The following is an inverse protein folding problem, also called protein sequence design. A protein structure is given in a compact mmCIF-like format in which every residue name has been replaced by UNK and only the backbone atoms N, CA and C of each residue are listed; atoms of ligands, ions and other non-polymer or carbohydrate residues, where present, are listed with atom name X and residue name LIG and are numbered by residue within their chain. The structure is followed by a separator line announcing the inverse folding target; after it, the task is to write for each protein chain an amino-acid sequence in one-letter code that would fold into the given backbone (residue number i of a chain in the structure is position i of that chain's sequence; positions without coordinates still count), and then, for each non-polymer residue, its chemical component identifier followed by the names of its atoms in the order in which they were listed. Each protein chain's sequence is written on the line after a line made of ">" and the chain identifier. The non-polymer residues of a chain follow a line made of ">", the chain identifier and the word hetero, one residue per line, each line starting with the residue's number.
data_IF_678333142093
#
_entry.id   IF_678333142093
#
_cell.length_a   1.000
_cell.length_b   1.000
_cell.length_c   1.000
_cell.angle_alpha   90.00
_cell.angle_beta   90.00
_cell.angle_gamma   90.00
#
_symmetry.space_group_name_H-M   'P 1'
#
loop_
_entity.id
_entity.type
_entity.pdbx_description
1 polymer ?
#
# COMPACT_ATOMS: atom_id res chain seq x y z
N UNK A 1 -8.59 -16.81 -4.77
CA UNK A 1 -8.46 -15.79 -3.89
C UNK A 1 -10.20 -15.58 -3.89
N UNK A 2 -10.59 -14.78 -2.64
CA UNK A 2 -12.13 -14.06 -2.80
C UNK A 2 -12.43 -12.96 -3.40
N UNK A 3 -13.38 -12.81 -4.25
CA UNK A 3 -13.98 -11.72 -4.51
C UNK A 3 -14.09 -10.38 -3.58
N UNK A 4 -13.62 -9.58 -3.96
CA UNK A 4 -13.80 -8.50 -3.36
C UNK A 4 -15.34 -7.91 -3.18
N UNK A 5 -15.55 -7.39 -2.22
CA UNK A 5 -16.90 -6.88 -1.38
C UNK A 5 -17.54 -5.52 -1.81
N UNK A 6 -16.83 -4.97 -2.60
CA UNK A 6 -17.16 -3.84 -3.39
C UNK A 6 -17.66 -4.11 -4.75
N UNK A 7 -18.36 -4.16 -5.09
CA UNK A 7 -19.00 -5.01 -6.54
C UNK A 7 -20.00 -3.71 -7.33
N UNK A 8 -19.39 -3.79 -8.87
CA UNK A 8 -20.08 -2.91 -9.62
C UNK A 8 -20.21 -3.40 -10.60
N UNK A 9 -21.06 -3.67 -11.04
CA UNK A 9 -21.74 -4.34 -12.09
C UNK A 9 -21.97 -3.95 -13.22
N UNK A 10 -21.58 -4.65 -13.97
CA UNK A 10 -21.66 -3.78 -15.34
C UNK A 10 -21.64 -5.11 -16.59
N UNK A 11 -22.73 -5.26 -16.91
CA UNK A 11 -23.67 -6.53 -16.93
C UNK A 11 -23.28 -7.80 -17.52
N UNK A 12 -22.14 -8.17 -18.35
CA UNK A 12 -21.74 -9.70 -18.34
C UNK A 12 -20.37 -9.73 -17.15
N UNK A 13 -19.87 -9.02 -17.03
CA UNK A 13 -18.75 -8.72 -15.67
C UNK A 13 -19.18 -8.19 -15.26
N UNK A 14 -19.03 -8.38 -13.28
CA UNK A 14 -18.66 -7.83 -12.12
C UNK A 14 -17.58 -7.52 -11.67
N UNK A 15 -17.12 -5.84 -12.02
CA UNK A 15 -15.84 -5.37 -11.12
C UNK A 15 -15.66 -5.55 -9.79
N UNK A 16 -14.73 -6.12 -8.92
CA UNK A 16 -15.00 -6.60 -7.49
C UNK A 16 -13.64 -5.91 -7.09
N UNK A 17 -13.75 -4.90 -5.67
CA UNK A 17 -12.70 -4.31 -5.64
C UNK A 17 -12.18 -4.54 -4.17
N UNK A 18 -11.13 -4.59 -3.86
CA UNK A 18 -10.90 -4.83 -2.35
C UNK A 18 -9.26 -4.48 -1.92
N UNK A 19 -9.06 -3.74 -0.72
CA UNK A 19 -7.70 -3.53 -0.11
C UNK A 19 -7.20 -4.87 0.84
N UNK A 20 -5.90 -4.68 -0.50
CA UNK A 20 -4.78 -6.31 0.50
C UNK A 20 -4.11 -5.64 1.29
N UNK A 21 -3.46 -6.33 1.80
CA UNK A 21 -1.63 -6.61 2.65
C UNK A 21 -1.54 -7.44 2.37
N UNK A 22 -0.32 -7.71 1.91
CA UNK A 22 0.67 -8.71 1.99
C UNK A 22 2.21 -8.61 2.89
N UNK A 23 1.91 -9.43 3.78
CA UNK A 23 2.98 -9.12 4.50
C UNK A 23 4.51 -9.79 4.21
N UNK A 24 4.94 -9.10 4.28
CA UNK A 24 6.83 -9.54 3.39
C UNK A 24 7.05 -11.05 4.19
N UNK A 25 6.84 -11.19 5.42
CA UNK A 25 7.04 -12.75 5.81
C UNK A 25 8.29 -11.96 6.79
N UNK A 26 8.09 -11.78 8.28
CA UNK A 26 9.45 -11.41 9.06
C UNK A 26 10.36 -12.42 9.14
N UNK A 27 11.64 -11.88 9.11
CA UNK A 27 12.65 -12.45 9.81
C UNK A 27 12.61 -12.12 11.30
N UNK A 28 12.47 -13.70 11.88
CA UNK A 28 12.45 -13.60 13.12
C UNK A 28 14.51 -13.45 13.79
N UNK A 29 15.25 -12.87 13.69
CA UNK A 29 16.28 -12.58 14.17
C UNK A 29 16.48 -11.30 14.66
N UNK A 30 17.26 -10.70 15.66
CA UNK A 30 17.57 -9.54 15.92
C UNK A 30 19.07 -9.67 16.04
N UNK A 31 19.79 -8.65 15.34
CA UNK A 31 21.51 -8.27 15.59
C UNK A 31 21.75 -8.23 14.38
N UNK A 32 21.13 -8.26 13.06
CA UNK A 32 21.72 -8.18 12.04
C UNK A 32 20.57 -6.74 11.25
N UNK A 33 21.16 -5.85 10.90
CA UNK A 33 20.07 -4.77 9.45
C UNK A 33 19.36 -5.33 8.28
N UNK A 34 19.03 -6.91 8.63
CA UNK A 34 17.82 -7.72 7.69
C UNK A 34 16.40 -6.92 7.85
N UNK A 35 16.61 -6.81 6.34
CA UNK A 35 15.59 -6.05 5.97
C UNK A 35 13.83 -7.26 6.73
N UNK A 36 13.35 -6.33 7.47
CA UNK A 36 11.87 -7.09 7.52
C UNK A 36 11.44 -7.38 6.09
N UNK A 37 10.40 -8.93 6.26
CA UNK A 37 10.03 -9.67 4.58
C UNK A 37 10.33 -8.98 3.90
N UNK A 38 11.07 -9.64 2.85
CA UNK A 38 11.54 -8.94 1.52
C UNK A 38 10.51 -7.77 1.05
N UNK A 39 9.03 -8.47 1.02
CA UNK A 39 8.08 -7.91 -0.08
C UNK A 39 6.98 -7.13 0.82
N UNK A 40 6.79 -6.83 1.68
CA UNK A 40 6.13 -6.47 2.06
C UNK A 40 5.46 -5.25 1.22
N UNK A 41 4.13 -5.63 0.89
CA UNK A 41 3.54 -4.55 0.02
C UNK A 41 1.88 -4.14 0.33
N UNK A 42 0.99 -3.18 0.29
CA UNK A 42 -0.23 -3.09 0.13
C UNK A 42 -1.10 -2.86 -1.16
N UNK A 43 -2.13 -2.72 -1.23
CA UNK A 43 -2.84 -1.64 -2.31
C UNK A 43 -4.61 -2.37 -2.19
N UNK A 44 -4.58 -1.61 -3.31
CA UNK A 44 -5.83 -2.53 -4.12
C UNK A 44 -5.70 -2.87 -5.11
N UNK A 45 -6.86 -4.12 -4.89
CA UNK A 45 -7.03 -4.80 -5.98
C UNK A 45 -8.31 -5.06 -6.75
N UNK A 46 -8.04 -4.92 -7.67
CA UNK A 46 -9.17 -4.61 -9.24
C UNK A 46 -9.35 -6.08 -9.52
N UNK A 47 -10.63 -6.66 -9.42
CA UNK A 47 -10.67 -7.71 -10.17
C UNK A 47 -11.99 -7.77 -10.87
N UNK A 48 -11.77 -8.38 -12.37
CA UNK A 48 -13.02 -8.84 -13.34
C UNK A 48 -13.59 -9.80 -13.06
N UNK A 49 -14.72 -10.42 -12.54
CA UNK A 49 -15.89 -11.04 -12.12
C UNK A 49 -16.77 -11.31 -13.29
N UNK A 50 -16.80 -12.71 -13.67
CA UNK A 50 -18.17 -13.13 -14.52
C UNK A 50 -18.97 -14.54 -14.08
N UNK A 51 -19.87 -15.05 -14.60
CA UNK A 51 -20.46 -16.17 -14.64
C UNK A 51 -19.81 -17.09 -15.59
N UNK A 52 -19.38 -18.15 -15.23
CA UNK A 52 -18.84 -19.68 -15.88
C UNK A 52 -19.50 -20.65 -15.65
N UNK A 53 -19.91 -21.73 -16.20
CA UNK A 53 -20.84 -22.34 -15.68
C UNK A 53 -21.89 -22.13 -14.52
N UNK A 54 -22.74 -21.47 -14.38
CA UNK A 54 -23.50 -21.22 -13.24
C UNK A 54 -22.29 -20.72 -11.60
N UNK A 55 -21.34 -20.55 -12.33
CA UNK A 55 -20.26 -20.00 -11.22
C UNK A 55 -19.30 -18.82 -11.27
N UNK A 56 -19.49 -18.11 -10.40
CA UNK A 56 -18.90 -17.10 -10.16
C UNK A 56 -17.49 -17.15 -10.37
N UNK A 57 -16.60 -16.53 -11.15
CA UNK A 57 -15.36 -17.04 -11.76
C UNK A 57 -14.35 -15.58 -11.91
N UNK A 58 -13.58 -15.43 -11.07
CA UNK A 58 -12.00 -14.63 -11.20
C UNK A 58 -11.71 -14.43 -12.67
N UNK A 59 -12.33 -13.38 -13.27
CA UNK A 59 -11.25 -13.85 -15.20
C UNK A 59 -9.96 -13.13 -14.99
N UNK A 60 -10.57 -11.77 -14.34
CA UNK A 60 -8.91 -10.90 -14.26
C UNK A 60 -8.80 -10.44 -12.99
N UNK A 61 -7.30 -10.31 -12.72
CA UNK A 61 -6.53 -9.65 -11.59
C UNK A 61 -5.76 -8.70 -11.46
N UNK A 62 -5.73 -7.39 -10.73
CA UNK A 62 -4.33 -5.86 -11.10
C UNK A 62 -4.81 -5.78 -9.63
N UNK A 63 -3.49 -6.54 -8.73
CA UNK A 63 -2.90 -5.70 -7.95
C UNK A 63 -2.26 -4.93 -7.97
N UNK A 64 -3.09 -3.58 -7.94
CA UNK A 64 -2.46 -1.72 -8.04
C UNK A 64 -1.69 -1.88 -6.55
N UNK A 65 -0.38 -2.54 -6.49
CA UNK A 65 0.17 -2.55 -5.31
C UNK A 65 1.57 -1.43 -5.18
N UNK A 66 1.68 -0.41 -3.85
CA UNK A 66 2.89 0.39 -3.66
C UNK A 66 3.96 -0.81 -4.54
N UNK A 67 4.49 -1.61 -4.07
CA UNK A 67 5.92 -2.04 -4.34
C UNK A 67 5.17 -3.82 -5.46
N UNK A 68 6.05 -4.08 -6.47
CA UNK A 68 5.34 -5.27 -7.24
C UNK A 68 3.96 -5.25 -7.63
N UNK A 69 3.24 -4.10 -8.23
CA UNK A 69 2.36 -4.00 -8.66
C UNK A 69 2.31 -4.83 -10.07
N UNK A 70 1.09 -5.50 -10.05
CA UNK A 70 1.13 -6.67 -11.37
C UNK A 70 -0.25 -7.23 -11.33
N UNK A 71 -0.65 -7.83 -12.77
CA UNK A 71 -2.13 -8.69 -12.85
C UNK A 71 -1.84 -9.43 -13.56
N UNK A 72 -2.97 -10.30 -13.43
CA UNK A 72 -3.26 -11.83 -14.11
C UNK A 72 -4.03 -11.70 -14.89
N UNK A 73 -3.97 -12.49 -15.81
CA UNK A 73 -5.12 -13.52 -16.97
C UNK A 73 -5.67 -14.96 -16.11
N UNK A 74 -6.89 -14.81 -16.11
CA UNK A 74 -7.79 -16.19 -15.44
C UNK A 74 -6.81 -17.07 -14.18
N UNK A 75 -7.22 -15.99 -13.46
CA UNK A 75 -6.41 -16.34 -12.19
C UNK A 75 -6.98 -17.83 -11.41
N UNK A 76 -8.28 -17.82 -12.21
CA UNK A 76 -8.91 -19.14 -12.00
C UNK A 76 -8.97 -20.29 -12.68
N UNK A 77 -8.37 -19.72 -14.02
CA UNK A 77 -7.60 -20.59 -14.88
C UNK A 77 -6.46 -20.84 -15.17
N UNK A 78 -5.45 -20.50 -16.24
CA UNK A 78 -4.32 -20.49 -16.31
C UNK A 78 -3.30 -19.58 -15.65
N UNK A 79 -4.07 -18.68 -14.59
CA UNK A 79 -3.41 -17.71 -13.61
C UNK A 79 -1.91 -17.30 -14.43
N UNK A 80 -1.97 -16.78 -15.41
CA UNK A 80 -0.97 -15.89 -15.72
C UNK A 80 -0.81 -14.42 -15.47
N UNK A 81 0.47 -14.32 -14.60
CA UNK A 81 0.99 -13.08 -13.59
C UNK A 81 1.81 -12.34 -14.69
N UNK A 82 1.39 -10.74 -15.02
CA UNK A 82 2.19 -9.92 -15.45
C UNK A 82 2.82 -8.64 -14.30
N UNK A 83 3.72 -8.64 -14.08
CA UNK A 83 4.93 -7.46 -13.94
C UNK A 83 4.09 -6.03 -14.57
N UNK A 84 4.29 -5.11 -13.54
CA UNK A 84 4.03 -3.54 -14.10
C UNK A 84 5.72 -3.27 -13.88
N UNK A 85 5.68 -2.48 -14.82
CA UNK A 85 7.05 -1.86 -14.91
C UNK A 85 6.60 -0.13 -14.31
N UNK A 86 6.95 -0.18 -13.00
CA UNK A 86 6.71 1.35 -12.39
C UNK A 86 6.78 2.46 -13.04
N UNK A 87 8.31 2.30 -14.02
CA UNK A 87 8.62 3.59 -14.37
C UNK A 87 7.85 4.38 -15.63
N UNK A 88 7.09 3.16 -16.39
CA UNK A 88 5.98 3.30 -17.17
C UNK A 88 4.51 4.18 -16.55
N UNK A 89 4.17 3.24 -15.43
CA UNK A 89 3.10 3.09 -14.88
C UNK A 89 2.69 4.04 -14.11
N UNK A 90 3.63 4.39 -13.09
CA UNK A 90 3.81 5.85 -12.35
C UNK A 90 2.22 5.51 -11.15
N UNK A 91 1.21 5.43 -11.76
CA UNK A 91 0.10 4.94 -10.72
C UNK A 91 -0.79 3.61 -11.39
N UNK A 92 -0.69 2.68 -10.87
CA UNK A 92 -1.25 1.01 -11.24
C UNK A 92 -2.92 1.23 -11.53
N UNK A 93 -3.69 1.86 -10.34
CA UNK A 93 -4.95 2.04 -10.82
C UNK A 93 -5.53 3.30 -11.83
N UNK A 94 -4.82 4.06 -12.07
CA UNK A 94 -5.48 4.50 -13.46
C UNK A 94 -4.57 3.64 -14.39
N UNK A 95 -3.52 3.27 -15.01
CA UNK A 95 -2.88 2.44 -15.82
C UNK A 95 -4.30 1.23 -15.66
N UNK A 96 -4.75 0.44 -14.66
CA UNK A 96 -5.49 -0.16 -14.60
C UNK A 96 -6.84 0.18 -15.40
N UNK A 97 -7.42 1.76 -15.03
CA UNK A 97 -8.78 1.70 -15.51
C UNK A 97 -8.28 2.08 -16.32
N UNK A 98 -7.59 2.55 -17.71
CA UNK A 98 -6.98 3.17 -19.08
C UNK A 98 -7.18 1.73 -19.57
N UNK A 99 -6.81 0.69 -19.40
CA UNK A 99 -6.53 -0.69 -20.06
C UNK A 99 -7.80 -1.39 -19.89
N UNK A 100 -8.46 -1.56 -18.97
CA UNK A 100 -9.78 -2.20 -18.81
C UNK A 100 -10.93 -1.30 -19.88
N UNK A 101 -10.71 0.28 -20.14
CA UNK A 101 -11.47 0.72 -20.97
C UNK A 101 -11.22 0.82 -22.31
N UNK A 102 -10.03 0.08 -22.90
CA UNK A 102 -9.58 -0.26 -24.43
C UNK A 102 -9.13 -1.97 -24.71
N UNK A 103 -8.84 -2.19 -23.83
CA UNK A 103 -8.10 -4.09 -23.87
C UNK A 103 -9.03 -4.78 -22.90
N UNK A 104 -10.06 -4.51 -22.21
CA UNK A 104 -10.98 -5.27 -21.72
C UNK A 104 -11.67 -6.64 -22.72
N UNK A 105 -12.02 -6.70 -23.91
CA UNK A 105 -12.29 -7.76 -24.48
C UNK A 105 -11.33 -8.43 -24.84
N UNK A 106 -9.67 -7.77 -25.39
CA UNK A 106 -8.36 -8.72 -25.49
C UNK A 106 -8.13 -9.65 -24.84
N UNK A 107 -8.35 -8.72 -23.51
CA UNK A 107 -7.46 -9.34 -22.22
C UNK A 107 -8.28 -10.52 -21.89
N UNK A 108 -10.40 -10.72 -22.01
CA UNK A 108 -11.20 -11.28 -21.69
C UNK A 108 -10.45 -12.72 -22.99
N UNK A 109 -10.43 -12.58 -23.61
CA UNK A 109 -10.02 -13.55 -24.83
C UNK A 109 -8.38 -13.93 -24.07
N UNK A 110 -7.68 -13.66 -24.08
CA UNK A 110 -6.28 -14.44 -23.90
C UNK A 110 -6.58 -14.99 -22.63
N UNK A 111 -7.74 -14.64 -21.66
CA UNK A 111 -7.89 -14.98 -20.18
C UNK A 111 -8.11 -16.61 -20.47
N UNK A 112 -8.80 -16.90 -21.64
CA UNK A 112 -9.60 -17.76 -22.29
C UNK A 112 -11.43 -17.56 -22.59
N UNK A 113 -11.70 -16.36 -21.89
CA UNK A 113 -13.08 -16.14 -21.89
C UNK A 113 -13.61 -15.18 -23.04
N UNK A 114 -13.88 -15.76 -24.60
CA UNK A 114 -14.25 -15.08 -25.42
C UNK A 114 -15.09 -15.04 -25.78
N UNK A 115 -16.56 -16.27 -25.08
CA UNK A 115 -17.83 -15.88 -25.51
C UNK A 115 -18.68 -14.58 -24.46
N UNK A 116 -17.86 -14.71 -23.28
CA UNK A 116 -17.96 -13.37 -22.43
C UNK A 116 -17.46 -12.16 -23.26
N UNK A 117 -16.64 -11.95 -23.56
CA UNK A 117 -15.78 -10.95 -24.09
C UNK A 117 -17.09 -10.37 -25.41
N UNK A 118 -17.23 -11.04 -26.05
CA UNK A 118 -18.99 -10.70 -27.26
C UNK A 118 -19.58 -10.69 -26.33
N UNK A 119 -19.91 -10.66 -25.07
CA UNK A 119 -21.30 -10.27 -24.55
C UNK A 119 -21.21 -8.65 -23.79
N UNK A 120 -19.95 -8.08 -23.97
CA UNK A 120 -19.84 -6.29 -23.07
C UNK A 120 -20.55 -5.72 -23.87
N UNK A 121 -21.04 -4.79 -22.92
CA UNK A 121 -21.71 -3.11 -23.49
C UNK A 121 -20.56 -2.73 -23.25
N UNK A 122 -19.74 -1.97 -24.04
CA UNK A 122 -18.96 -0.90 -23.88
C UNK A 122 -18.98 0.50 -23.59
N UNK A 123 -20.60 0.60 -23.67
CA UNK A 123 -20.65 1.96 -23.35
C UNK A 123 -21.22 1.80 -21.32
N UNK A 124 -21.43 0.37 -21.35
CA UNK A 124 -22.03 0.51 -19.61
C UNK A 124 -20.81 0.32 -18.29
N UNK A 125 -20.00 -0.36 -19.56
CA UNK A 125 -18.35 -0.88 -19.14
C UNK A 125 -17.95 0.39 -19.10
N UNK A 126 -17.66 1.30 -20.01
CA UNK A 126 -17.00 2.70 -19.91
C UNK A 126 -17.42 3.87 -18.68
N UNK A 127 -18.62 3.36 -18.58
CA UNK A 127 -19.21 4.34 -17.57
C UNK A 127 -19.14 3.57 -16.23
N UNK A 128 -19.09 2.50 -15.97
CA UNK A 128 -19.07 1.46 -14.87
C UNK A 128 -17.50 1.99 -14.29
N UNK A 129 -16.56 1.95 -14.96
CA UNK A 129 -14.89 1.67 -14.67
C UNK A 129 -15.04 3.56 -13.75
N UNK A 130 -15.72 4.32 -14.44
CA UNK A 130 -15.46 5.67 -13.33
C UNK A 130 -15.71 5.58 -12.25
N UNK A 131 -17.00 4.39 -11.87
CA UNK A 131 -17.27 4.21 -10.50
C UNK A 131 -16.48 3.78 -10.08
N UNK A 132 -15.75 2.70 -10.40
CA UNK A 132 -14.26 1.68 -10.26
C UNK A 132 -13.33 2.20 -9.87
N UNK A 133 -13.08 3.02 -10.78
CA UNK A 133 -11.59 4.32 -10.26
C UNK A 133 -11.87 5.26 -8.90
N UNK A 134 -13.25 5.83 -8.90
CA UNK A 134 -13.68 6.59 -8.09
C UNK A 134 -13.42 5.86 -6.52
N UNK A 135 -13.90 4.40 -6.62
CA UNK A 135 -14.13 3.32 -5.20
C UNK A 135 -12.74 3.05 -4.80
N UNK A 136 -11.79 2.53 -6.19
CA UNK A 136 -10.24 2.20 -5.91
C UNK A 136 -9.56 3.57 -5.34
N UNK A 137 -9.49 4.91 -5.48
CA UNK A 137 -8.73 5.95 -5.04
C UNK A 137 -9.54 6.15 -3.81
N UNK A 138 -10.48 6.20 -3.53
CA UNK A 138 -10.59 6.38 -2.38
C UNK A 138 -10.93 5.00 -1.02
N UNK A 139 -10.87 3.96 -1.35
CA UNK A 139 -10.49 2.68 -0.62
C UNK A 139 -8.97 2.65 -0.69
N UNK A 140 -7.94 3.23 -1.74
CA UNK A 140 -6.37 3.42 -1.64
C UNK A 140 -5.86 4.60 -0.35
N UNK A 141 -7.47 5.66 -0.27
CA UNK A 141 -6.82 6.18 0.47
C UNK A 141 -6.94 5.67 1.88
N UNK A 142 -7.81 5.27 2.05
CA UNK A 142 -8.71 5.13 3.29
C UNK A 142 -8.10 3.67 4.30
N UNK A 143 -7.71 2.65 3.09
CA UNK A 143 -8.17 1.25 3.95
C UNK A 143 -6.33 1.02 4.18
N UNK A 144 -5.26 2.36 4.02
CA UNK A 144 -4.05 1.76 4.08
C UNK A 144 -3.42 1.61 5.18
N UNK A 145 -2.94 0.75 5.47
CA UNK A 145 -1.96 0.31 6.85
C UNK A 145 -0.99 0.94 7.04
N UNK A 146 -0.67 1.57 7.85
CA UNK A 146 0.48 2.45 8.33
C UNK A 146 1.31 1.80 10.34
N UNK A 147 2.52 1.86 9.33
CA UNK A 147 3.14 1.58 11.06
C UNK A 147 2.72 2.63 12.19
N UNK A 148 2.32 2.31 13.28
CA UNK A 148 2.04 3.38 14.52
C UNK A 148 2.88 2.55 15.84
N UNK A 149 3.92 3.74 15.85
CA UNK A 149 4.75 2.97 17.63
C UNK A 149 3.92 3.53 18.86
N UNK A 150 3.85 5.04 19.04
CA UNK A 150 2.57 5.71 19.88
C UNK A 150 2.66 6.77 19.53
N UNK A 151 1.08 7.30 20.08
CA UNK A 151 1.30 8.60 20.02
C UNK A 151 1.67 9.60 20.84
N UNK A 152 2.34 9.19 21.63
CA UNK A 152 2.94 10.19 22.31
C UNK A 152 2.23 11.12 23.10
N UNK A 153 3.31 11.55 24.71
CA UNK A 153 2.39 12.28 25.47
C UNK A 153 3.61 13.44 26.41
N UNK A 154 3.74 14.56 26.07
CA UNK A 154 2.93 15.48 25.53
C UNK A 154 2.61 15.46 23.69
N UNK A 155 1.76 15.93 23.43
CA UNK A 155 2.34 16.27 21.78
C UNK A 155 1.91 17.67 21.47
N UNK A 156 2.85 17.89 20.79
CA UNK A 156 3.13 19.62 20.51
C UNK A 156 2.33 19.68 19.12
N UNK A 157 1.43 20.22 19.05
CA UNK A 157 0.87 21.01 17.65
C UNK A 157 1.86 21.68 16.68
N UNK A 158 1.90 21.20 15.22
CA UNK A 158 3.32 22.84 14.64
C UNK A 158 2.58 22.81 13.24
N UNK A 159 1.35 23.13 13.07
CA UNK A 159 0.50 23.60 11.99
C UNK A 159 -0.18 21.69 11.58
N UNK A 160 0.16 21.62 10.27
CA UNK A 160 -0.29 20.31 9.83
C UNK A 160 0.39 19.23 10.51
N UNK A 161 1.00 19.08 11.12
CA UNK A 161 2.10 18.02 11.67
C UNK A 161 2.06 18.26 13.29
N UNK A 162 1.99 17.29 14.01
CA UNK A 162 2.50 17.13 15.42
C UNK A 162 3.27 15.96 16.01
N UNK A 163 3.70 16.75 16.63
CA UNK A 163 5.70 15.62 17.42
C UNK A 163 4.72 15.08 18.84
N UNK A 164 4.69 13.83 19.08
CA UNK A 164 4.69 13.18 19.83
C UNK A 164 5.74 12.84 20.28
N UNK A 165 5.88 13.06 22.45
CA UNK A 165 6.90 12.94 22.63
C UNK A 165 7.24 11.64 23.30
N UNK A 166 8.04 11.11 23.71
CA UNK A 166 8.21 9.80 24.39
C UNK A 166 9.11 9.35 25.20
N UNK A 167 9.05 8.64 26.15
CA UNK A 167 10.56 8.03 26.46
C UNK A 167 10.39 6.35 26.54
N UNK A 168 10.96 5.98 25.52
CA UNK A 168 10.75 4.53 24.91
C UNK A 168 11.74 3.19 25.93
N UNK A 169 11.34 2.63 26.06
CA UNK A 169 12.41 1.33 26.67
C UNK A 169 11.45 0.08 25.82
N UNK A 170 12.81 -0.48 25.29
CA UNK A 170 12.83 -1.93 24.28
C UNK A 170 13.96 -2.59 24.45
N UNK A 171 13.87 -3.84 25.14
CA UNK A 171 15.25 -4.10 26.26
C UNK A 171 16.08 -5.07 25.15
N UNK A 172 17.24 -4.79 25.65
CA UNK A 172 17.92 -3.79 26.79
C UNK A 172 18.45 -2.36 26.40
N UNK A 173 17.72 -1.60 25.45
CA UNK A 173 17.79 -0.37 24.77
C UNK A 173 16.36 0.65 24.98
N UNK A 174 16.76 1.93 25.15
CA UNK A 174 15.78 3.04 24.61
C UNK A 174 16.22 4.43 25.06
N UNK A 175 15.38 5.21 24.74
CA UNK A 175 15.41 6.52 25.06
C UNK A 175 14.00 7.55 24.62
N UNK A 176 14.69 9.23 24.83
CA UNK A 176 13.71 9.98 23.95
C UNK A 176 13.27 9.66 22.59
N UNK A 177 12.24 9.50 22.59
CA UNK A 177 11.21 8.87 20.97
C UNK A 177 10.71 10.34 20.49
N UNK A 178 10.62 10.89 19.52
CA UNK A 178 9.75 11.95 18.61
C UNK A 178 9.00 11.21 17.66
N UNK A 179 7.69 11.21 17.55
CA UNK A 179 6.61 10.35 16.56
C UNK A 179 6.00 11.79 15.73
N UNK A 180 6.35 11.61 14.61
CA UNK A 180 6.14 13.08 13.36
C UNK A 180 4.93 12.93 13.01
N UNK A 181 3.25 13.14 13.56
CA UNK A 181 1.88 12.67 13.30
C UNK A 181 1.63 13.78 12.27
N UNK A 182 0.71 12.95 11.29
CA UNK A 182 -0.13 14.19 10.46
C UNK A 182 -1.59 13.60 9.87
N UNK A 183 -2.16 14.28 10.11
CA UNK A 183 -3.72 13.58 9.37
C UNK A 183 -3.57 13.71 7.67
N UNK A 184 -4.03 12.20 7.36
CA UNK A 184 -3.91 11.81 5.84
C UNK A 184 -4.82 11.52 5.55
N UNK A 185 -6.08 11.64 4.61
CA UNK A 185 -7.06 11.20 4.33
C UNK A 185 -8.03 10.81 5.66
N UNK A 186 -8.35 12.18 6.01
CA UNK A 186 -9.23 11.82 7.45
C UNK A 186 -8.31 10.67 8.97
N UNK A 187 -7.30 10.61 8.28
CA UNK A 187 -6.43 9.49 9.45
C UNK A 187 -5.36 9.99 9.88
N UNK A 188 -5.69 10.11 10.99
CA UNK A 188 -4.17 10.24 12.20
C UNK A 188 -2.67 9.52 12.15
N UNK A 189 -1.79 9.95 10.78
CA UNK A 189 -0.89 8.64 10.81
C UNK A 189 0.45 9.18 11.76
N UNK A 190 1.11 8.04 11.52
CA UNK A 190 2.76 8.77 12.11
C UNK A 190 4.07 8.41 10.83
N UNK A 191 4.14 9.94 10.21
CA UNK A 191 5.01 9.87 9.36
C UNK A 191 6.33 9.62 9.40
N UNK A 192 7.21 9.98 10.48
CA UNK A 192 8.39 9.36 11.05
C UNK A 192 8.61 9.27 12.66
N UNK A 193 8.85 7.93 12.87
CA UNK A 193 9.34 7.96 14.65
C UNK A 193 10.79 8.26 14.59
N UNK A 194 11.44 8.58 15.32
CA UNK A 194 13.07 9.04 15.55
C UNK A 194 13.13 8.08 16.90
N UNK A 195 13.73 7.31 17.25
CA UNK A 195 13.82 6.73 18.35
C UNK A 195 15.61 7.07 18.67
N UNK A 196 15.55 7.98 19.27
CA UNK A 196 17.24 8.35 20.09
C UNK A 196 17.83 7.69 21.07
N UNK A 197 17.56 6.51 21.20
CA UNK A 197 18.21 5.42 21.96
C UNK A 197 19.63 5.40 22.10
N UNK A 198 20.06 4.80 22.87
CA UNK A 198 21.76 4.84 24.16
C UNK A 198 22.34 4.20 22.95
N UNK A 199 21.64 2.58 22.32
CA UNK A 199 22.65 1.80 21.84
C UNK A 199 22.54 1.70 20.67
N UNK A 200 21.35 2.08 20.08
CA UNK A 200 21.01 2.08 18.72
C UNK A 200 19.67 2.90 18.36
N UNK A 201 20.57 4.24 18.45
CA UNK A 201 19.48 5.51 17.78
C UNK A 201 18.92 5.20 16.18
N UNK A 202 18.07 5.41 15.66
CA UNK A 202 17.04 5.02 14.67
C UNK A 202 16.07 5.45 14.12
N UNK A 203 15.72 6.06 12.72
CA UNK A 203 14.59 6.53 12.32
C UNK A 203 13.98 5.60 11.93
N UNK A 204 12.50 5.49 11.96
CA UNK A 204 11.34 5.41 10.97
C UNK A 204 10.98 5.69 10.01
N UNK A 205 10.64 5.54 8.66
CA UNK A 205 10.02 5.78 7.91
C UNK A 205 8.42 5.18 7.99
N UNK A 206 7.48 6.06 8.31
CA UNK A 206 6.23 5.46 8.54
C UNK A 206 5.18 5.77 8.06
N UNK A 207 5.16 6.23 6.65
CA UNK A 207 4.22 6.59 5.96
C UNK A 207 3.67 5.18 4.87
N UNK A 208 4.34 4.30 4.79
CA UNK A 208 4.68 2.79 4.50
C UNK A 208 4.63 1.73 5.58
N UNK A 209 3.78 0.97 6.03
CA UNK A 209 3.97 -0.57 6.22
C UNK A 209 5.38 -1.08 6.95
N UNK A 210 5.85 -0.66 6.31
CA UNK A 210 7.21 -1.53 6.05
C UNK A 210 8.58 -1.51 6.96
N UNK A 211 7.78 -0.33 8.28
CA UNK A 211 8.60 -0.16 9.41
C UNK A 211 10.43 0.00 9.12
N UNK A 212 10.44 0.46 8.22
CA UNK A 212 11.82 0.62 7.68
C UNK A 212 12.88 1.80 8.76
N UNK A 213 13.58 0.56 9.14
CA UNK A 213 14.88 1.13 10.26
C UNK A 213 15.92 1.78 9.21
N UNK A 214 16.39 2.43 10.00
CA UNK A 214 17.44 3.43 9.58
C UNK A 214 18.28 4.04 10.73
N UNK A 215 19.42 2.80 10.56
CA UNK A 215 20.01 3.31 12.05
C UNK A 215 21.32 4.77 11.86
N UNK A 216 21.53 5.34 12.94
CA UNK A 216 22.43 6.93 13.20
C UNK A 216 23.54 6.37 12.75
N UNK A 217 24.75 6.88 12.21
CA UNK A 217 25.71 6.25 12.55
C UNK A 217 26.78 7.46 13.89
N UNK A 218 26.51 6.60 14.89
CA UNK A 218 26.80 7.34 15.91
C UNK A 218 28.70 7.44 16.16
N UNK A 219 29.60 7.24 15.09
CA UNK A 219 30.35 7.80 15.12
C UNK A 219 30.76 9.39 14.15
N UNK A 220 29.59 9.49 13.78
CA UNK A 220 29.28 10.94 12.87
C UNK A 220 28.12 11.44 13.52
N UNK A 221 27.72 10.87 14.88
CA UNK A 221 26.37 11.64 15.54
C UNK A 221 26.65 11.30 17.35
N UNK A 222 26.77 12.30 17.68
CA UNK A 222 27.65 11.74 19.04
C UNK A 222 26.28 11.92 19.85
N UNK A 223 25.42 12.56 19.72
CA UNK A 223 23.99 13.20 20.93
C UNK A 223 23.31 12.54 19.37
N UNK A 224 21.79 11.69 19.16
CA UNK A 224 21.22 11.46 18.24
C UNK A 224 19.93 12.90 18.26
N UNK A 225 19.71 12.77 19.63
CA UNK A 225 18.60 13.54 19.94
C UNK A 225 18.90 14.86 19.56
N UNK A 226 20.12 15.68 19.70
CA UNK A 226 20.52 16.78 19.21
C UNK A 226 20.61 17.50 17.83
N UNK A 227 21.15 16.15 17.15
CA UNK A 227 20.91 15.60 15.68
C UNK A 227 19.48 15.85 15.02
N UNK A 228 18.42 15.07 15.80
CA UNK A 228 17.09 15.32 14.93
C UNK A 228 16.42 16.70 15.48
N UNK A 229 16.93 16.84 16.40
CA UNK A 229 16.36 18.05 16.35
C UNK A 229 16.83 19.48 15.51
N UNK A 230 18.06 19.43 15.34
CA UNK A 230 18.72 20.32 14.17
C UNK A 230 17.74 20.13 12.82
N UNK A 231 17.57 18.59 12.75
CA UNK A 231 17.38 18.36 11.30
C UNK A 231 15.79 19.49 10.89
N UNK A 232 15.22 19.46 12.33
CA UNK A 232 13.82 19.64 12.68
C UNK A 232 13.54 21.38 11.87
N UNK A 233 14.66 21.85 12.70
CA UNK A 233 15.33 23.63 12.57
C UNK A 233 15.98 24.03 11.22
N UNK A 234 15.91 23.26 10.98
CA UNK A 234 16.93 22.92 9.50
C UNK A 234 15.83 22.88 8.38
N UNK A 235 14.44 22.28 8.65
CA UNK A 235 13.58 22.31 7.40
C UNK A 235 14.06 20.90 6.72
N UNK A 236 14.65 20.08 7.53
CA UNK A 236 15.28 18.58 6.77
C UNK A 236 14.06 18.05 6.77
N UNK A 237 12.88 18.37 6.89
CA UNK A 237 11.31 17.51 7.39
C UNK A 237 10.40 16.61 6.27
#
# INVERSE_FOLDING_TARGET
>A
MDIGKTRIEAGAVTFAIHHRYLDGGAPHSQGAGGRGGGNATQGVCIQVAGNIDDKETELLRFDCFDSDAHYHYGPENKNERIMLDPTVTRNPIAWTIKQLKIKLPDMLERAGYKDLANQLDYNLVAQKLREVEAAAREMDAKERNYTRHNRGDPVIEAGNIRFGLEMRTVEPDGGPAIHVLADVADQEIELLAFDCFRINPHYHYGPRYKNERIFIDTTLVADSLDWVLAQFKDGNL
#
